data_IF_715026840911
#
_entry.id   IF_715026840911
#
_cell.length_a   1.000
_cell.length_b   1.000
_cell.length_c   1.000
_cell.angle_alpha   90.00
_cell.angle_beta   90.00
_cell.angle_gamma   90.00
#
_symmetry.space_group_name_H-M   'P 1'
#
loop_
_entity.id
_entity.type
_entity.pdbx_description
1 polymer ?
#
# COMPACT_ATOMS: atom_id res chain seq x y z
N UNK A 1 -5.83 -2.70 -8.48
CA UNK A 1 -7.27 -1.64 -8.78
C UNK A 1 -6.64 -1.33 -10.01
N UNK A 2 -5.46 -0.34 -10.61
CA UNK A 2 -5.75 -0.29 -12.28
C UNK A 2 -6.07 -1.50 -13.22
N UNK A 3 -5.30 -2.61 -12.57
CA UNK A 3 -5.18 -3.75 -13.05
C UNK A 3 -6.75 -4.72 -13.24
N UNK A 4 -7.07 -4.50 -11.79
CA UNK A 4 -8.93 -4.93 -11.87
C UNK A 4 -9.68 -4.39 -12.79
N UNK A 5 -9.72 -2.65 -12.86
CA UNK A 5 -10.43 -1.98 -13.94
C UNK A 5 -10.28 -2.60 -14.62
N UNK A 6 -9.13 -2.68 -15.56
CA UNK A 6 -8.85 -3.31 -16.85
C UNK A 6 -9.00 -4.30 -17.30
N UNK A 7 -9.37 -5.43 -16.23
CA UNK A 7 -9.60 -6.58 -16.81
C UNK A 7 -11.39 -6.57 -16.33
N UNK A 8 -11.81 -6.03 -15.61
CA UNK A 8 -13.36 -5.96 -15.91
C UNK A 8 -14.08 -5.13 -17.00
N UNK A 9 -13.07 -4.26 -17.50
CA UNK A 9 -13.96 -3.68 -18.76
C UNK A 9 -13.30 -4.67 -20.16
N UNK A 10 -12.26 -5.34 -20.18
CA UNK A 10 -12.08 -6.23 -20.54
C UNK A 10 -12.66 -6.93 -21.28
N UNK A 11 -13.30 -7.75 -19.96
CA UNK A 11 -14.57 -9.32 -19.49
C UNK A 11 -15.80 -7.97 -20.12
N UNK A 12 -16.16 -7.06 -20.14
CA UNK A 12 -17.64 -6.67 -20.14
C UNK A 12 -17.49 -6.60 -21.81
N UNK A 13 -16.38 -6.12 -22.71
CA UNK A 13 -16.26 -6.16 -23.35
C UNK A 13 -16.02 -7.55 -24.85
N UNK A 14 -16.30 -8.72 -24.17
CA UNK A 14 -16.11 -10.27 -24.11
C UNK A 14 -14.75 -10.80 -24.32
N UNK A 15 -14.12 -10.09 -23.59
CA UNK A 15 -12.61 -10.91 -23.47
C UNK A 15 -12.29 -12.09 -22.76
N UNK A 16 -12.16 -13.38 -22.73
CA UNK A 16 -11.85 -14.00 -22.43
C UNK A 16 -10.50 -13.52 -20.98
N UNK A 17 -10.38 -13.66 -19.72
CA UNK A 17 -8.91 -13.41 -18.88
C UNK A 17 -8.41 -14.67 -18.50
N UNK A 18 -7.17 -14.97 -18.63
CA UNK A 18 -6.69 -15.50 -18.50
C UNK A 18 -5.49 -15.18 -17.68
N UNK A 19 -4.36 -15.83 -16.87
CA UNK A 19 -3.42 -15.81 -15.88
C UNK A 19 -2.16 -16.06 -16.50
N UNK A 20 -2.31 -17.14 -17.24
CA UNK A 20 -1.08 -17.39 -18.05
C UNK A 20 -0.59 -16.88 -19.32
N UNK A 21 0.50 -16.38 -19.27
CA UNK A 21 0.81 -15.69 -20.27
C UNK A 21 1.17 -16.10 -21.47
N UNK A 22 1.11 -17.54 -21.50
CA UNK A 22 1.66 -18.70 -22.59
C UNK A 22 -0.15 -18.91 -23.09
N UNK A 23 -1.32 -18.80 -22.44
CA UNK A 23 -2.16 -19.06 -22.64
C UNK A 23 -3.25 -17.73 -23.73
N UNK A 24 -2.33 -16.43 -23.64
CA UNK A 24 -2.94 -15.47 -24.11
C UNK A 24 -2.38 -14.66 -25.31
N UNK A 25 -3.56 -14.51 -26.42
CA UNK A 25 -2.97 -13.74 -27.50
C UNK A 25 -2.58 -12.08 -27.51
N UNK A 26 -3.46 -11.38 -25.92
CA UNK A 26 -2.66 -9.98 -26.08
C UNK A 26 -2.38 -10.15 -24.51
N UNK A 27 -1.08 -9.56 -24.21
CA UNK A 27 -0.37 -9.43 -23.02
C UNK A 27 -0.76 -8.04 -22.75
N UNK A 28 -1.34 -7.95 -21.18
CA UNK A 28 -1.13 -6.79 -20.67
C UNK A 28 -0.33 -6.58 -19.19
N UNK A 29 0.16 -5.90 -19.40
CA UNK A 29 1.65 -5.74 -18.12
C UNK A 29 1.16 -4.52 -17.42
N UNK A 30 0.91 -4.21 -15.90
CA UNK A 30 0.93 -3.32 -15.49
C UNK A 30 1.87 -2.84 -14.29
N UNK A 31 2.46 -1.78 -14.64
CA UNK A 31 3.85 -1.37 -14.58
C UNK A 31 3.69 -0.30 -13.22
N UNK A 32 5.45 -0.67 -12.48
CA UNK A 32 5.35 0.36 -11.40
C UNK A 32 6.69 0.96 -12.03
N UNK A 33 6.82 2.17 -11.23
CA UNK A 33 8.03 3.26 -11.76
C UNK A 33 8.72 3.93 -10.84
N UNK A 34 8.04 3.76 -9.40
CA UNK A 34 7.86 4.23 -8.19
C UNK A 34 9.41 4.58 -7.86
N UNK A 35 10.54 3.56 -7.65
CA UNK A 35 11.82 3.35 -7.65
C UNK A 35 12.45 2.92 -8.48
N UNK A 36 13.67 3.19 -8.92
CA UNK A 36 14.39 2.42 -10.22
C UNK A 36 14.30 1.06 -9.88
N UNK A 37 14.32 0.37 -8.74
CA UNK A 37 14.39 -1.69 -8.85
C UNK A 37 13.07 -1.73 -9.47
N UNK A 38 11.96 -1.43 -9.00
CA UNK A 38 10.33 -1.03 -9.63
C UNK A 38 10.66 -0.98 -11.24
N UNK A 39 11.18 -0.04 -11.73
CA UNK A 39 11.67 0.50 -12.91
C UNK A 39 12.07 -1.18 -14.17
N UNK A 40 13.30 -1.71 -12.97
CA UNK A 40 14.22 -2.43 -13.77
C UNK A 40 13.12 -3.68 -13.83
N UNK A 41 12.29 -4.03 -12.81
CA UNK A 41 11.40 -5.40 -12.69
C UNK A 41 10.67 -5.16 -14.06
N UNK A 42 9.80 -3.97 -14.16
CA UNK A 42 9.19 -3.64 -14.95
C UNK A 42 9.83 -3.88 -16.32
N UNK A 43 10.94 -3.35 -16.62
CA UNK A 43 11.53 -3.77 -18.15
C UNK A 43 12.07 -5.49 -18.17
N UNK A 44 12.42 -5.80 -17.33
CA UNK A 44 12.52 -7.83 -17.43
C UNK A 44 11.02 -8.00 -17.52
N UNK A 45 9.65 -7.96 -17.17
CA UNK A 45 8.65 -8.30 -17.55
C UNK A 45 8.37 -7.89 -19.01
N UNK A 46 8.83 -6.50 -19.03
CA UNK A 46 8.51 -6.32 -20.68
C UNK A 46 9.33 -7.50 -21.72
N UNK A 47 10.69 -7.51 -21.80
CA UNK A 47 11.77 -8.30 -22.15
C UNK A 47 10.76 -9.40 -22.41
N UNK A 48 10.77 -10.49 -21.24
CA UNK A 48 10.00 -11.47 -21.40
C UNK A 48 8.66 -11.44 -22.34
N UNK A 49 8.01 -10.97 -22.27
CA UNK A 49 6.83 -10.84 -23.36
C UNK A 49 7.35 -10.53 -24.44
N UNK A 50 8.31 -9.60 -24.71
CA UNK A 50 9.13 -9.38 -26.70
C UNK A 50 9.28 -10.58 -27.21
N UNK A 51 10.27 -11.72 -26.02
CA UNK A 51 10.75 -13.06 -26.10
C UNK A 51 9.42 -13.83 -26.45
N UNK A 52 8.23 -13.60 -25.66
CA UNK A 52 6.74 -14.50 -25.80
C UNK A 52 6.67 -14.26 -27.21
N UNK A 53 6.59 -12.65 -27.55
CA UNK A 53 5.44 -12.14 -29.06
C UNK A 53 6.72 -12.77 -30.31
N UNK A 54 7.68 -12.52 -30.15
CA UNK A 54 9.33 -13.57 -30.96
C UNK A 54 9.06 -14.68 -31.70
N UNK A 55 8.31 -15.13 -30.69
CA UNK A 55 8.18 -17.27 -30.69
C UNK A 55 6.48 -16.96 -31.35
N UNK A 56 6.00 -15.82 -31.33
CA UNK A 56 4.70 -16.03 -31.60
C UNK A 56 3.86 -16.96 -30.91
N UNK A 57 3.69 -16.56 -29.48
CA UNK A 57 2.84 -17.31 -28.56
C UNK A 57 2.13 -16.02 -28.07
N UNK A 58 2.80 -14.86 -28.39
CA UNK A 58 1.46 -13.50 -27.99
C UNK A 58 1.88 -12.90 -29.15
N UNK A 59 0.53 -12.30 -29.52
CA UNK A 59 0.21 -11.52 -30.81
C UNK A 59 0.21 -10.15 -30.27
N UNK A 60 0.10 -9.54 -29.27
CA UNK A 60 0.08 -8.45 -28.79
C UNK A 60 0.59 -8.02 -27.31
N UNK A 61 1.56 -6.81 -27.28
CA UNK A 61 1.75 -6.36 -25.77
C UNK A 61 0.79 -5.09 -26.08
N UNK A 62 0.87 -5.08 -24.64
CA UNK A 62 -0.08 -3.44 -23.87
C UNK A 62 0.48 -3.32 -22.76
N UNK A 63 1.34 -2.54 -22.78
CA UNK A 63 2.07 -1.97 -21.22
C UNK A 63 1.31 -0.58 -20.53
N UNK A 64 0.86 -0.49 -19.11
CA UNK A 64 0.20 0.22 -18.52
C UNK A 64 0.65 0.40 -17.43
N UNK A 65 0.33 1.76 -16.87
CA UNK A 65 0.25 2.18 -15.37
C UNK A 65 1.50 3.13 -15.08
N UNK A 66 2.22 2.79 -14.50
CA UNK A 66 3.40 4.58 -13.85
C UNK A 66 4.33 4.74 -14.65
N UNK A 67 4.82 3.36 -15.28
CA UNK A 67 5.78 3.72 -16.00
C UNK A 67 5.95 4.41 -17.62
N UNK A 68 4.57 3.88 -17.78
CA UNK A 68 4.31 5.02 -19.70
C UNK A 68 4.18 6.31 -18.84
N UNK A 69 3.30 6.42 -17.95
CA UNK A 69 3.09 7.88 -17.15
C UNK A 69 4.40 8.26 -16.95
N UNK A 70 5.20 8.15 -16.48
CA UNK A 70 6.44 8.43 -16.41
C UNK A 70 7.64 8.84 -17.43
N UNK A 71 8.21 8.03 -18.13
CA UNK A 71 8.92 7.66 -18.77
C UNK A 71 8.51 8.35 -20.51
N UNK A 72 7.28 8.36 -20.53
CA UNK A 72 6.86 8.84 -22.30
C UNK A 72 7.16 8.05 -23.19
N UNK A 73 7.62 9.00 -24.08
CA UNK A 73 7.54 8.42 -25.63
C UNK A 73 9.44 7.40 -25.31
N UNK A 74 10.11 7.81 -24.56
CA UNK A 74 11.48 7.22 -24.90
C UNK A 74 11.09 5.56 -24.31
N UNK A 75 10.20 4.83 -23.98
CA UNK A 75 9.59 3.77 -23.82
C UNK A 75 9.64 3.07 -25.22
N UNK A 76 9.29 3.97 -26.12
CA UNK A 76 9.13 3.33 -27.52
C UNK A 76 10.39 2.92 -28.75
N UNK A 77 11.01 4.11 -28.26
CA UNK A 77 12.46 3.45 -28.67
C UNK A 77 12.83 2.12 -27.84
N UNK A 78 13.05 2.40 -26.78
CA UNK A 78 13.31 0.43 -25.61
C UNK A 78 12.79 -0.56 -26.24
N UNK A 79 11.84 -0.22 -26.69
CA UNK A 79 11.11 -1.07 -26.66
C UNK A 79 10.00 -1.20 -28.10
N UNK A 80 10.66 -0.93 -28.93
CA UNK A 80 10.18 -0.63 -30.42
C UNK A 80 8.97 -2.12 -30.74
N UNK A 81 8.74 -2.90 -30.05
CA UNK A 81 8.11 -4.24 -30.04
C UNK A 81 6.80 -4.48 -29.63
N UNK A 82 6.57 -3.35 -28.54
CA UNK A 82 5.88 -3.04 -27.17
C UNK A 82 4.31 -2.67 -28.68
N UNK A 83 2.78 -2.88 -28.70
CA UNK A 83 1.90 -2.60 -29.41
C UNK A 83 1.40 -1.17 -29.22
N UNK A 84 1.37 -1.48 -27.76
CA UNK A 84 0.29 -0.28 -26.86
C UNK A 84 0.84 0.20 -25.82
N UNK A 85 0.70 1.60 -25.38
CA UNK A 85 1.36 2.25 -23.82
C UNK A 85 0.29 2.94 -23.57
N UNK A 86 -0.47 2.67 -22.17
CA UNK A 86 -1.37 3.34 -21.10
C UNK A 86 -0.65 3.82 -19.99
N UNK A 87 -1.13 5.21 -19.88
CA UNK A 87 -0.28 5.93 -18.63
C UNK A 87 -1.48 5.68 -17.51
N UNK A 88 -1.40 6.09 -16.16
CA UNK A 88 -2.45 6.15 -15.30
C UNK A 88 -3.98 7.15 -15.23
N UNK A 89 -4.62 6.39 -14.78
CA UNK A 89 -5.69 7.20 -15.16
C UNK A 89 -6.66 7.18 -16.25
N UNK A 90 -6.41 6.13 -17.17
CA UNK A 90 -7.07 6.06 -18.50
C UNK A 90 -6.85 4.79 -19.08
N UNK A 91 -7.86 3.63 -17.49
CA UNK A 91 -8.07 2.45 -17.79
C UNK A 91 -9.14 1.92 -18.78
N UNK A 92 -10.18 3.12 -19.01
CA UNK A 92 -11.11 3.01 -19.93
C UNK A 92 -10.58 2.71 -21.61
N UNK A 93 -9.21 3.20 -21.77
CA UNK A 93 -8.76 2.73 -22.89
C UNK A 93 -8.27 1.68 -23.45
N UNK A 94 -8.47 0.80 -22.20
CA UNK A 94 -7.77 -1.20 -22.27
C UNK A 94 -8.62 -1.55 -23.77
N UNK A 95 -9.66 -1.80 -23.62
CA UNK A 95 -10.26 -2.35 -25.16
C UNK A 95 -9.73 -1.63 -26.38
N UNK A 96 -9.49 -0.07 -26.45
CA UNK A 96 -8.92 0.06 -27.66
C UNK A 96 -7.49 -0.09 -27.89
N UNK A 97 -6.51 -0.13 -26.78
CA UNK A 97 -5.43 -0.85 -26.66
C UNK A 97 -5.19 -1.94 -26.90
N UNK A 98 -5.94 -3.06 -26.81
CA UNK A 98 -6.17 -4.35 -27.20
C UNK A 98 -6.81 -4.55 -28.52
N UNK A 99 -7.21 -3.44 -29.42
CA UNK A 99 -7.38 -3.25 -30.64
C UNK A 99 -6.66 -2.46 -31.72
N UNK A 100 -6.21 -1.03 -31.63
CA UNK A 100 -5.48 -0.46 -32.08
C UNK A 100 -4.21 -0.34 -31.43
N UNK A 101 -2.77 -0.48 -32.06
CA UNK A 101 -1.45 0.66 -31.49
C UNK A 101 -2.30 1.91 -31.06
N UNK A 102 -1.70 2.06 -29.54
CA UNK A 102 -2.26 3.66 -28.77
C UNK A 102 -0.85 4.10 -28.03
N UNK A 103 -0.54 5.07 -28.33
CA UNK A 103 0.36 5.40 -26.80
C UNK A 103 0.03 6.64 -26.56
N UNK A 104 -0.70 6.80 -25.37
CA UNK A 104 -1.68 7.88 -24.26
C UNK A 104 -0.78 7.71 -22.90
N UNK A 105 -0.54 8.53 -22.90
CA UNK A 105 0.48 8.85 -21.02
C UNK A 105 0.02 10.45 -20.70
N UNK A 106 -1.10 10.31 -19.91
CA UNK A 106 -1.61 11.59 -19.49
C UNK A 106 -2.30 11.56 -18.27
N UNK A 107 -2.24 12.52 -17.70
CA UNK A 107 -2.42 12.67 -16.33
C UNK A 107 -4.15 13.37 -16.85
N UNK A 108 -4.89 13.26 -17.18
CA UNK A 108 -6.27 13.21 -17.05
C UNK A 108 -6.84 13.06 -15.65
N UNK A 109 -8.06 14.37 -15.44
CA UNK A 109 -8.91 14.36 -14.69
C UNK A 109 -9.46 13.20 -14.39
N UNK A 110 -8.89 12.11 -13.77
CA UNK A 110 -9.39 10.90 -12.89
C UNK A 110 -10.72 10.76 -12.03
N UNK A 111 -10.95 12.32 -12.02
CA UNK A 111 -11.83 13.12 -10.80
C UNK A 111 -13.10 12.55 -10.80
N UNK A 112 -13.73 11.62 -11.86
CA UNK A 112 -14.57 10.34 -10.95
C UNK A 112 -13.86 9.33 -10.40
N UNK A 113 -14.12 9.08 -8.96
CA UNK A 113 -13.59 7.77 -8.30
C UNK A 113 -14.44 7.03 -9.33
N UNK A 114 -13.91 5.84 -9.50
CA UNK A 114 -14.25 4.63 -10.29
C UNK A 114 -15.54 4.36 -9.97
N UNK A 115 -16.37 4.42 -10.55
CA UNK A 115 -17.87 3.72 -10.67
C UNK A 115 -17.38 2.28 -11.34
N UNK A 116 -16.08 2.14 -12.05
CA UNK A 116 -15.53 1.31 -12.87
C UNK A 116 -15.84 0.26 -12.54
N UNK A 117 -16.70 -1.09 -12.79
CA UNK A 117 -16.13 -2.20 -12.37
C UNK A 117 -14.95 -2.92 -12.25
N UNK A 118 -14.96 -3.62 -11.53
CA UNK A 118 -13.55 -4.37 -10.86
C UNK A 118 -13.60 -5.83 -10.77
N UNK A 119 -12.72 -6.69 -11.31
CA UNK A 119 -12.74 -7.79 -10.96
C UNK A 119 -11.36 -7.86 -10.65
N UNK A 120 -11.70 -8.26 -8.92
CA UNK A 120 -11.29 -8.75 -7.34
C UNK A 120 -10.07 -9.42 -7.37
N UNK A 121 -8.79 -8.81 -7.47
CA UNK A 121 -7.55 -10.11 -7.70
C UNK A 121 -6.98 -10.33 -6.31
N UNK A 122 -7.78 -9.72 -5.16
CA UNK A 122 -7.00 -9.87 -3.56
C UNK A 122 -7.98 -11.11 -3.47
N UNK A 123 -7.66 -11.44 -2.24
CA UNK A 123 -8.66 -12.40 -1.78
C UNK A 123 -9.89 -12.56 -1.54
N UNK A 124 -10.90 -12.85 -1.49
CA UNK A 124 -12.28 -12.79 -1.67
C UNK A 124 -12.62 -11.85 -0.65
N UNK A 125 -12.45 -12.25 0.66
CA UNK A 125 -12.69 -11.91 1.90
C UNK A 125 -11.98 -10.18 1.99
N UNK A 126 -11.01 -9.79 1.66
CA UNK A 126 -10.06 -8.34 1.68
C UNK A 126 -10.35 -7.62 0.28
N UNK A 127 -10.88 -6.48 0.00
CA UNK A 127 -10.42 -5.76 -0.59
C UNK A 127 -10.09 -3.67 -0.62
N UNK A 128 -9.36 -3.68 -1.41
CA UNK A 128 -8.69 -1.82 -1.45
C UNK A 128 -9.61 -1.20 -1.73
N UNK A 129 -10.06 -0.09 -1.31
CA UNK A 129 -10.55 1.14 -1.31
C UNK A 129 -9.77 2.07 -1.35
N UNK A 130 -9.67 2.78 -2.80
CA UNK A 130 -8.67 3.49 -3.41
C UNK A 130 -9.78 4.80 -3.16
N UNK A 131 -9.78 5.73 -2.17
CA UNK A 131 -10.65 7.15 -1.76
C UNK A 131 -9.90 8.10 -2.24
N UNK A 132 -8.63 8.43 -2.78
CA UNK A 132 -8.32 9.56 -3.46
C UNK A 132 -7.34 9.27 -4.37
N UNK A 133 -6.64 9.86 -5.51
CA UNK A 133 -5.27 9.79 -6.23
C UNK A 133 -4.90 11.08 -6.31
N UNK A 134 -3.15 10.54 -6.34
CA UNK A 134 -2.25 12.15 -6.75
C UNK A 134 -1.73 12.09 -5.13
N UNK A 135 -0.76 13.59 -5.24
CA UNK A 135 -0.61 13.78 -4.07
C UNK A 135 -0.05 15.52 -4.20
N UNK A 136 -0.20 15.85 -3.54
CA UNK A 136 0.20 17.69 -3.42
C UNK A 136 1.21 18.17 -2.95
N UNK A 137 1.71 17.08 -1.94
CA UNK A 137 3.31 17.41 -1.12
C UNK A 137 4.32 17.41 -2.17
N UNK A 138 5.18 18.48 -1.59
CA UNK A 138 6.29 18.63 -2.19
C UNK A 138 7.52 17.92 -1.58
N UNK A 139 7.32 16.35 -1.43
CA UNK A 139 8.60 15.77 -0.59
C UNK A 139 10.13 15.72 -1.80
N UNK A 140 10.99 16.21 -1.58
CA UNK A 140 12.07 15.71 -2.00
C UNK A 140 12.50 14.74 -2.48
N UNK A 141 12.13 14.07 -2.47
CA UNK A 141 12.48 12.46 -3.03
C UNK A 141 11.45 11.84 -4.07
N UNK A 142 10.07 12.44 -3.50
CA UNK A 142 9.17 11.55 -4.15
C UNK A 142 8.38 11.62 -5.87
N UNK A 143 8.52 10.92 -6.46
CA UNK A 143 8.02 11.09 -7.74
C UNK A 143 6.73 11.31 -8.41
N UNK A 144 5.52 10.46 -6.98
CA UNK A 144 3.82 10.43 -7.00
C UNK A 144 3.34 11.79 -7.92
N UNK A 145 4.01 13.66 -7.50
CA UNK A 145 3.04 14.43 -7.92
C UNK A 145 3.22 14.43 -9.20
N UNK A 146 4.50 13.78 -10.16
CA UNK A 146 4.64 13.74 -11.26
C UNK A 146 4.16 12.60 -12.46
N UNK A 147 3.90 11.61 -11.49
CA UNK A 147 3.02 10.85 -11.81
C UNK A 147 1.63 10.80 -12.21
N UNK A 148 1.27 10.67 -10.56
CA UNK A 148 -0.27 10.30 -10.78
C UNK A 148 -0.78 12.15 -10.24
N UNK A 149 -0.01 12.96 -10.73
CA UNK A 149 -0.63 14.32 -10.10
C UNK A 149 -1.28 14.97 -8.69
N UNK A 150 -1.73 15.96 -9.08
CA UNK A 150 -2.40 16.67 -8.00
C UNK A 150 -3.23 15.88 -6.97
N UNK A 151 -3.49 15.90 -5.98
CA UNK A 151 -4.11 15.43 -5.19
C UNK A 151 -5.59 15.49 -5.58
N UNK A 152 -6.69 14.83 -5.56
CA UNK A 152 -8.07 15.03 -5.88
C UNK A 152 -8.89 13.71 -5.18
N UNK A 153 -9.91 13.67 -4.36
CA UNK A 153 -10.33 13.13 -3.30
C UNK A 153 -11.72 12.26 -4.23
N UNK A 154 -12.28 11.34 -4.26
CA UNK A 154 -13.64 10.64 -5.19
C UNK A 154 -14.37 11.43 -4.09
N UNK A 155 -15.51 11.35 -4.93
CA UNK A 155 -17.51 11.57 -4.30
C UNK A 155 -17.29 10.64 -3.51
N UNK A 156 -17.65 11.09 -2.18
CA UNK A 156 -18.41 10.24 -0.90
C UNK A 156 -19.70 9.00 -1.42
N UNK A 157 -20.29 9.47 -1.80
CA UNK A 157 -21.77 8.68 -2.05
C UNK A 157 -20.63 7.24 -3.43
N UNK A 158 -19.71 7.56 -4.30
CA UNK A 158 -19.25 6.80 -4.64
C UNK A 158 -18.34 5.86 -3.95
N UNK A 159 -17.71 6.15 -3.00
CA UNK A 159 -17.35 5.37 -2.30
C UNK A 159 -17.55 4.17 -1.86
N UNK A 160 -19.16 4.96 -0.81
CA UNK A 160 -19.73 3.97 -0.12
C UNK A 160 -20.61 3.46 -1.28
N UNK A 161 -20.66 3.51 -2.65
CA UNK A 161 -21.34 2.10 -3.21
C UNK A 161 -20.63 1.36 -3.33
N UNK A 162 -19.09 1.55 -3.96
CA UNK A 162 -18.22 0.65 -4.10
C UNK A 162 -18.01 -0.48 -3.12
N UNK A 163 -17.90 0.44 -1.72
CA UNK A 163 -17.47 -0.65 -0.60
C UNK A 163 -18.92 -1.43 -0.69
N UNK A 164 -19.64 -1.03 -0.48
CA UNK A 164 -21.14 -1.53 -0.54
C UNK A 164 -21.24 -3.04 -1.56
N UNK A 165 -20.82 -2.71 -2.36
CA UNK A 165 -20.01 -3.52 -3.57
C UNK A 165 -19.56 -4.91 -3.58
N UNK A 166 -18.07 -4.12 -2.64
CA UNK A 166 -17.33 -5.55 -2.14
C UNK A 166 -17.69 -5.76 -0.95
N UNK A 167 -19.06 -5.63 0.00
CA UNK A 167 -19.81 -6.50 0.79
C UNK A 167 -20.64 -7.62 0.50
N UNK A 168 -21.38 -7.42 -0.53
CA UNK A 168 -21.66 -7.74 -0.98
C UNK A 168 -21.22 -9.47 -1.80
N UNK A 169 -20.54 -8.77 -2.26
CA UNK A 169 -19.45 -9.91 -3.22
C UNK A 169 -18.44 -10.58 -1.90
N UNK A 170 -19.02 -10.63 -0.66
CA UNK A 170 -18.24 -11.20 0.39
C UNK A 170 -17.36 -10.89 0.89
N UNK A 171 -16.33 -9.38 0.62
CA UNK A 171 -15.50 -8.77 1.81
C UNK A 171 -15.82 -8.70 2.85
N UNK A 172 -14.74 -8.81 3.71
CA UNK A 172 -14.98 -8.69 5.43
C UNK A 172 -13.86 -7.66 5.81
N UNK A 173 -12.91 -7.79 5.13
CA UNK A 173 -11.83 -6.41 5.34
C UNK A 173 -11.70 -5.58 4.14
N UNK A 174 -11.99 -3.86 4.55
CA UNK A 174 -11.84 -2.97 3.48
C UNK A 174 -10.56 -2.26 4.02
N UNK A 175 -9.68 -2.00 3.00
CA UNK A 175 -8.80 -1.39 3.45
C UNK A 175 -8.60 -0.31 2.43
N UNK A 176 -8.53 0.93 3.57
CA UNK A 176 -8.79 2.37 2.57
C UNK A 176 -7.48 3.14 2.46
N UNK A 177 -7.24 3.32 1.17
CA UNK A 177 -6.27 3.48 0.94
C UNK A 177 -5.51 5.00 -0.33
N UNK A 178 -4.95 5.43 0.31
CA UNK A 178 -4.74 6.61 -0.92
C UNK A 178 -3.00 7.24 -1.03
N UNK A 179 -2.65 7.92 -1.71
CA UNK A 179 -1.49 8.48 -1.49
C UNK A 179 -1.29 9.39 0.03
N UNK A 180 -2.12 10.18 0.58
CA UNK A 180 -2.05 10.40 1.58
C UNK A 180 -4.15 10.63 2.26
N UNK A 181 -4.36 9.42 2.59
CA UNK A 181 -5.38 9.27 3.18
C UNK A 181 -5.95 10.59 4.39
N UNK A 182 -4.68 11.02 4.93
CA UNK A 182 -5.75 12.16 5.74
C UNK A 182 -6.17 12.85 5.66
N UNK A 183 -6.10 13.35 4.33
CA UNK A 183 -6.90 14.40 4.03
C UNK A 183 -8.37 14.11 2.69
N UNK A 184 -8.31 12.91 3.06
CA UNK A 184 -9.89 12.50 1.98
C UNK A 184 -10.78 13.17 2.45
N UNK A 185 -11.30 13.86 1.04
CA UNK A 185 -12.47 14.78 1.12
C UNK A 185 -12.68 16.15 1.67
N UNK A 186 -11.14 16.49 1.81
CA UNK A 186 -11.06 17.99 2.61
C UNK A 186 -11.27 18.93 0.89
N UNK A 187 -10.83 18.72 -0.33
CA UNK A 187 -11.54 19.13 -1.20
C UNK A 187 -12.48 19.14 -1.72
N UNK A 188 -13.42 18.26 -0.82
CA UNK A 188 -15.26 18.23 -1.06
C UNK A 188 -15.71 18.36 -0.12
N UNK A 189 -16.78 17.86 0.10
CA UNK A 189 -17.86 18.44 1.48
C UNK A 189 -17.52 17.56 2.85
N UNK A 190 -16.77 16.46 2.93
CA UNK A 190 -16.67 15.42 3.63
C UNK A 190 -15.39 15.29 4.16
N UNK A 191 -14.61 14.55 5.43
CA UNK A 191 -13.42 13.83 5.52
C UNK A 191 -13.53 12.56 5.95
N UNK A 192 -12.00 12.16 6.15
CA UNK A 192 -12.07 10.76 6.87
C UNK A 192 -12.61 10.16 8.05
N UNK A 193 -13.17 11.13 9.55
CA UNK A 193 -13.98 10.71 9.86
C UNK A 193 -15.11 10.59 9.52
N UNK A 194 -15.93 11.59 8.70
CA UNK A 194 -17.54 11.01 7.75
C UNK A 194 -17.31 9.96 7.08
N UNK A 195 -16.36 9.45 6.13
CA UNK A 195 -16.30 8.24 5.48
C UNK A 195 -15.91 6.63 6.04
N UNK A 196 -14.95 7.20 7.03
CA UNK A 196 -15.11 5.80 8.30
C UNK A 196 -16.64 5.55 8.83
N UNK A 197 -17.41 6.41 9.04
CA UNK A 197 -18.57 6.63 9.66
C UNK A 197 -20.13 5.99 8.60
N UNK A 198 -19.55 6.40 7.77
CA UNK A 198 -20.09 5.85 6.73
C UNK A 198 -20.23 4.16 6.09
N UNK A 199 -19.35 4.09 5.83
CA UNK A 199 -18.40 2.78 5.51
C UNK A 199 -18.96 1.79 6.88
N UNK A 200 -19.04 2.01 7.90
CA UNK A 200 -19.09 1.32 8.99
C UNK A 200 -20.80 1.04 9.04
N UNK A 201 -21.70 1.52 8.68
CA UNK A 201 -22.65 1.39 8.31
C UNK A 201 -23.05 -0.19 7.70
N UNK A 202 -22.41 -0.15 6.59
CA UNK A 202 -22.45 -1.33 5.28
C UNK A 202 -21.90 -2.56 6.21
N UNK A 203 -23.19 -3.71 6.35
CA UNK A 203 -23.32 -4.69 6.42
C UNK A 203 -22.25 -5.87 5.67
N UNK A 204 -21.93 -6.85 6.46
CA UNK A 204 -21.05 -7.96 5.65
C UNK A 204 -19.17 -7.43 5.72
N UNK A 205 -19.04 -5.67 5.88
CA UNK A 205 -17.85 -5.05 6.34
C UNK A 205 -17.85 -5.82 7.86
N UNK A 206 -16.26 -6.45 8.14
CA UNK A 206 -16.27 -6.63 9.69
C UNK A 206 -14.92 -5.67 10.21
N UNK A 207 -14.21 -5.82 9.53
CA UNK A 207 -12.62 -4.42 9.09
C UNK A 207 -12.76 -3.67 8.57
N UNK A 208 -12.26 -2.26 9.06
CA UNK A 208 -11.56 -1.53 8.14
C UNK A 208 -10.58 -0.78 8.71
N UNK A 209 -9.52 -1.12 7.99
CA UNK A 209 -8.05 -1.00 7.77
C UNK A 209 -7.80 0.41 7.59
N UNK A 210 -7.01 1.68 7.71
CA UNK A 210 -6.75 2.99 6.89
C UNK A 210 -5.08 2.96 6.68
N UNK A 211 -4.45 2.99 6.16
CA UNK A 211 -3.48 2.77 5.38
C UNK A 211 -2.93 4.02 4.90
N UNK A 212 -1.34 4.43 5.26
CA UNK A 212 -1.12 5.45 4.83
C UNK A 212 -1.47 7.13 4.92
N UNK A 213 -1.08 6.98 6.39
CA UNK A 213 -1.85 8.30 7.37
C UNK A 213 -0.88 9.44 7.40
N UNK A 214 -0.56 10.80 6.96
CA UNK A 214 0.01 11.45 6.95
C UNK A 214 0.38 12.15 8.17
N UNK A 215 1.85 11.89 9.05
CA UNK A 215 2.11 12.37 10.00
C UNK A 215 1.39 14.75 10.47
N UNK A 216 1.45 14.83 9.21
CA UNK A 216 1.46 16.66 9.54
C UNK A 216 -0.20 16.73 9.35
N UNK A 217 -1.17 16.14 9.07
CA UNK A 217 -2.54 16.18 8.70
C UNK A 217 -3.14 14.73 9.84
N UNK A 218 -2.55 14.81 10.90
CA UNK A 218 -3.25 13.68 11.89
C UNK A 218 -3.11 14.88 12.94
N UNK A 219 -4.54 15.16 13.68
CA UNK A 219 -5.21 15.65 14.52
C UNK A 219 -6.07 15.10 15.18
N UNK A 220 -6.51 15.68 16.45
CA UNK A 220 -7.68 15.01 17.38
C UNK A 220 -8.97 14.46 16.44
N UNK A 221 -9.46 15.06 15.46
CA UNK A 221 -10.59 14.84 14.75
C UNK A 221 -10.79 13.32 14.14
N UNK A 222 -8.77 13.35 13.25
CA UNK A 222 -9.16 11.53 12.60
C UNK A 222 -8.64 10.90 13.76
N UNK A 223 -7.99 11.11 14.93
CA UNK A 223 -7.69 10.02 15.74
C UNK A 223 -9.05 9.45 16.50
N UNK A 224 -9.82 10.86 16.65
CA UNK A 224 -11.43 10.00 17.23
C UNK A 224 -11.96 9.60 15.96
N UNK A 225 -12.04 9.81 14.91
CA UNK A 225 -12.42 8.80 13.96
C UNK A 225 -12.09 6.99 14.08
N UNK A 226 -11.03 6.96 14.31
CA UNK A 226 -10.78 5.16 14.82
C UNK A 226 -11.55 4.64 16.18
N UNK A 227 -12.45 5.51 16.63
CA UNK A 227 -12.89 5.16 17.53
C UNK A 227 -14.64 4.82 16.87
N UNK A 228 -14.71 4.72 15.38
CA UNK A 228 -15.71 4.29 14.92
C UNK A 228 -15.67 2.86 14.91
N UNK A 229 -17.26 2.07 15.13
CA UNK A 229 -16.93 0.75 14.99
C UNK A 229 -16.85 0.06 13.82
N UNK A 230 -16.04 -0.75 14.08
CA UNK A 230 -15.21 -1.94 12.56
C UNK A 230 -14.14 -1.29 12.32
N UNK A 231 -13.71 -0.11 12.49
CA UNK A 231 -11.89 0.90 12.36
C UNK A 231 -11.44 -0.05 13.13
N UNK A 232 -10.11 -0.21 12.49
CA UNK A 232 -9.15 -0.84 13.32
C UNK A 232 -8.21 -0.25 13.66
N UNK A 233 -7.64 -0.19 15.08
CA UNK A 233 -6.54 0.57 15.63
C UNK A 233 -5.07 0.52 15.46
N UNK A 234 -5.42 0.67 13.80
CA UNK A 234 -4.33 0.39 13.08
C UNK A 234 -3.79 1.75 12.53
N UNK A 235 -2.43 2.44 13.08
CA UNK A 235 -1.80 3.47 12.58
C UNK A 235 -1.06 3.26 11.40
N UNK A 236 -1.38 3.70 10.60
CA UNK A 236 0.24 3.46 9.07
C UNK A 236 0.47 5.17 9.04
N UNK A 237 1.70 5.34 9.59
CA UNK A 237 2.33 6.83 9.22
C UNK A 237 3.60 6.35 8.94
N UNK A 238 3.80 6.80 7.78
CA UNK A 238 5.20 6.87 7.09
C UNK A 238 5.85 8.45 7.66
N UNK A 239 6.80 8.28 9.04
CA UNK A 239 7.62 9.71 9.15
C UNK A 239 8.80 9.73 8.52
N UNK A 240 9.20 9.15 7.61
CA UNK A 240 10.16 8.95 6.65
C UNK A 240 11.98 9.19 7.48
N UNK A 241 11.84 10.05 8.61
CA UNK A 241 13.23 10.08 9.38
C UNK A 241 12.32 11.05 10.58
N UNK A 242 13.21 11.41 11.76
CA UNK A 242 13.14 11.85 12.87
C UNK A 242 13.78 13.11 13.19
N UNK A 243 15.09 13.11 12.57
CA UNK A 243 16.27 14.39 12.51
C UNK A 243 15.38 15.59 11.79
N UNK A 244 15.52 16.70 12.54
CA UNK A 244 14.76 17.87 12.18
C UNK A 244 15.15 18.25 10.96
N UNK A 245 16.94 18.34 10.61
CA UNK A 245 17.28 18.61 9.96
C UNK A 245 16.90 17.85 8.50
N UNK A 246 17.06 16.27 8.53
CA UNK A 246 16.87 15.08 7.80
C UNK A 246 15.14 15.60 7.04
N UNK A 247 13.94 15.78 7.78
CA UNK A 247 12.89 16.21 8.00
C UNK A 247 13.05 17.98 6.82
N UNK A 248 13.74 18.66 7.62
CA UNK A 248 13.60 20.11 6.59
C UNK A 248 14.13 19.43 4.93
N UNK A 249 15.09 18.79 4.90
CA UNK A 249 15.75 18.19 3.35
C UNK A 249 14.89 17.85 2.58
N UNK A 250 14.06 16.39 3.47
CA UNK A 250 12.91 16.27 3.14
C UNK A 250 11.64 16.69 2.34
N UNK A 251 11.42 17.97 2.90
CA UNK A 251 10.63 18.94 2.43
C UNK A 251 9.39 18.45 3.21
N UNK A 252 9.75 18.02 4.59
CA UNK A 252 8.60 17.69 5.51
C UNK A 252 9.17 18.04 7.05
N UNK A 253 9.33 19.19 6.69
CA UNK A 253 9.58 20.35 8.09
C UNK A 253 8.57 20.11 9.25
N UNK A 254 7.30 19.65 9.28
CA UNK A 254 6.44 19.18 10.39
C UNK A 254 5.47 17.65 9.88
N UNK A 255 5.49 16.95 11.08
CA UNK A 255 5.96 17.68 12.09
C UNK A 255 7.31 17.31 12.92
N UNK A 256 8.03 17.76 13.89
CA UNK A 256 8.96 18.01 13.64
C UNK A 256 8.73 16.51 15.15
N UNK A 257 10.26 15.87 15.33
CA UNK A 257 10.53 14.66 16.11
C UNK A 257 9.93 14.90 17.34
N UNK A 258 9.46 15.66 18.39
CA UNK A 258 8.84 15.58 19.48
C UNK A 258 7.11 15.99 19.35
N UNK A 259 6.96 16.31 18.05
CA UNK A 259 5.21 16.11 17.63
C UNK A 259 5.19 15.13 17.49
N UNK A 260 6.10 14.24 16.48
CA UNK A 260 5.89 13.07 16.01
C UNK A 260 5.85 11.90 17.33
N UNK A 261 6.75 11.96 18.43
CA UNK A 261 6.75 11.44 19.62
C UNK A 261 5.50 11.77 20.47
N UNK A 262 5.05 13.13 20.77
CA UNK A 262 3.67 13.50 21.06
C UNK A 262 2.41 12.62 20.56
N UNK A 263 2.43 12.41 19.02
CA UNK A 263 1.26 11.82 18.25
C UNK A 263 1.31 10.54 18.54
N UNK A 264 2.67 9.68 18.36
CA UNK A 264 2.11 8.28 18.84
C UNK A 264 1.54 7.94 20.06
N UNK A 265 2.72 8.65 21.20
CA UNK A 265 2.03 8.75 22.53
C UNK A 265 0.51 9.37 23.12
N UNK A 266 -0.46 9.77 22.64
CA UNK A 266 -1.83 10.45 21.82
C UNK A 266 -2.16 9.08 21.67
N UNK A 267 -1.85 8.28 20.72
CA UNK A 267 -2.50 6.83 19.46
C UNK A 267 -2.61 6.14 20.91
N UNK A 268 -1.70 5.65 21.39
CA UNK A 268 -1.21 4.59 22.41
C UNK A 268 -1.79 4.83 23.95
N UNK A 269 -2.47 6.35 24.01
CA UNK A 269 -2.60 6.41 25.44
C UNK A 269 -4.29 6.34 25.04
N UNK A 270 -4.98 6.51 24.06
CA UNK A 270 -6.52 6.69 23.81
C UNK A 270 -6.50 5.12 22.76
N UNK A 271 -5.79 5.05 22.17
CA UNK A 271 -5.98 3.22 21.83
C UNK A 271 -4.59 2.07 21.96
N UNK A 272 -4.84 1.45 23.47
CA UNK A 272 -3.55 0.68 24.14
C UNK A 272 -3.16 -0.02 23.38
N UNK A 273 -3.99 -0.90 23.04
CA UNK A 273 -4.07 -2.04 21.78
C UNK A 273 -3.66 -1.91 20.27
N UNK A 274 -3.66 -0.42 20.04
CA UNK A 274 -2.90 0.10 18.63
C UNK A 274 -1.86 -0.79 18.10
N UNK A 275 -1.60 -0.60 16.92
CA UNK A 275 -0.32 -0.85 16.37
C UNK A 275 -0.12 0.43 15.32
N UNK A 276 0.89 1.05 15.39
CA UNK A 276 1.52 1.93 14.93
C UNK A 276 2.56 1.27 14.13
N UNK A 277 2.73 1.44 12.77
CA UNK A 277 3.27 1.17 11.49
C UNK A 277 3.93 3.08 11.40
N UNK A 278 5.14 2.48 10.53
CA UNK A 278 5.74 3.15 9.93
C UNK A 278 7.05 2.53 9.28
N UNK A 279 6.89 3.91 7.78
CA UNK A 279 8.45 3.85 7.19
C UNK A 279 9.54 4.86 7.29
N UNK A 280 10.59 4.61 6.94
CA UNK A 280 11.48 5.38 7.10
C UNK A 280 12.62 4.95 6.28
N UNK A 281 13.48 6.04 5.66
CA UNK A 281 14.43 6.02 4.52
C UNK A 281 15.83 6.79 5.11
N UNK A 282 16.65 5.57 5.12
CA UNK A 282 18.00 6.19 5.73
C UNK A 282 19.06 5.83 4.08
N UNK A 283 20.57 6.64 4.97
CA UNK A 283 21.13 7.58 3.96
C UNK A 283 20.56 8.34 3.07
N UNK A 284 19.60 9.44 3.95
CA UNK A 284 18.91 9.98 2.86
C UNK A 284 20.15 11.55 2.58
N UNK A 285 20.04 11.98 1.97
CA UNK A 285 21.17 13.10 1.27
C UNK A 285 21.14 14.17 3.10
N UNK A 286 22.33 14.48 3.87
CA UNK A 286 22.70 15.19 4.55
C UNK A 286 22.81 14.79 6.12
N UNK A 287 22.24 13.18 5.84
CA UNK A 287 22.28 12.30 6.73
C UNK A 287 23.57 11.73 7.54
N UNK A 288 24.20 12.24 8.42
CA UNK A 288 25.38 11.94 9.30
C UNK A 288 25.49 10.20 10.12
N UNK A 289 26.32 10.45 10.85
CA UNK A 289 26.32 9.24 12.16
C UNK A 289 25.29 10.03 12.80
N UNK A 290 25.59 11.20 13.40
CA UNK A 290 24.63 12.35 14.21
C UNK A 290 22.93 11.82 14.09
N UNK A 291 22.71 12.12 12.81
CA UNK A 291 21.48 12.08 12.35
C UNK A 291 21.06 10.26 12.73
N UNK A 292 21.71 9.89 11.96
CA UNK A 292 21.47 7.97 12.13
C UNK A 292 21.41 7.60 13.60
N UNK A 293 22.40 7.99 14.39
CA UNK A 293 21.97 7.57 15.78
C UNK A 293 20.91 8.01 16.47
N UNK A 294 20.35 9.69 16.48
CA UNK A 294 19.09 10.08 16.75
C UNK A 294 17.89 9.25 16.52
N UNK A 295 18.09 9.00 15.06
CA UNK A 295 17.00 7.79 14.71
C UNK A 295 16.80 6.47 15.10
N UNK A 296 17.86 5.85 15.29
CA UNK A 296 18.09 4.70 16.52
C UNK A 296 17.47 4.35 17.69
N UNK A 297 17.90 5.65 18.12
CA UNK A 297 17.52 6.07 19.64
C UNK A 297 16.18 6.41 19.82
N UNK A 298 15.62 7.02 18.74
CA UNK A 298 13.90 7.23 18.43
C UNK A 298 13.07 5.77 18.47
N UNK A 299 13.79 4.99 17.55
CA UNK A 299 12.66 3.75 17.52
C UNK A 299 13.68 2.91 18.47
N UNK A 300 14.31 2.77 19.27
CA UNK A 300 14.41 2.12 20.47
C UNK A 300 13.52 2.71 22.12
N UNK A 301 13.05 4.08 21.43
CA UNK A 301 11.97 4.54 22.75
C UNK A 301 10.64 4.28 22.16
N UNK A 302 10.47 4.55 21.21
CA UNK A 302 8.93 4.85 20.41
C UNK A 302 8.66 3.22 20.41
N UNK A 303 9.21 2.26 19.98
CA UNK A 303 9.09 0.78 19.74
C UNK A 303 7.85 0.48 18.38
N UNK A 304 7.81 0.54 17.56
CA UNK A 304 6.97 0.79 16.50
C UNK A 304 6.74 -0.96 16.69
N UNK A 305 5.24 -0.93 16.36
CA UNK A 305 5.00 -2.13 16.32
C UNK A 305 5.44 -3.04 14.63
N UNK A 306 5.32 -2.02 13.93
CA UNK A 306 6.02 -2.28 12.68
C UNK A 306 6.65 -1.89 11.92
N UNK A 307 7.54 -1.53 11.32
CA UNK A 307 8.51 -0.65 10.50
C UNK A 307 9.05 -1.52 9.35
N UNK A 308 9.06 -0.41 8.34
CA UNK A 308 10.03 -1.08 7.27
C UNK A 308 10.94 0.34 6.72
N UNK A 309 12.28 -0.16 6.85
CA UNK A 309 13.18 0.35 6.38
C UNK A 309 13.75 0.43 4.84
N UNK A 310 13.92 1.96 4.14
CA UNK A 310 14.18 1.72 2.70
C UNK A 310 15.54 2.67 2.60
N UNK A 311 16.13 2.05 2.16
CA UNK A 311 17.56 3.05 1.63
C UNK A 311 17.27 3.86 0.78
N UNK A 312 17.70 5.19 0.73
CA UNK A 312 17.61 5.83 -0.20
C UNK A 312 17.88 5.56 -1.70
N UNK A 313 16.75 5.84 -2.60
CA UNK A 313 17.03 5.98 -4.15
C UNK A 313 16.78 7.29 -4.66
N UNK A 314 17.90 7.93 -5.57
CA UNK A 314 18.20 8.90 -6.04
C UNK A 314 17.44 8.85 -7.48
N UNK A 315 15.94 9.30 -7.36
CA UNK A 315 15.14 9.24 -8.18
C UNK A 315 15.31 10.49 -9.18
N UNK A 316 15.29 10.09 -10.82
CA UNK A 316 14.78 10.85 -11.95
C UNK A 316 14.03 12.07 -11.60
N UNK A 317 13.95 13.54 -11.76
CA UNK A 317 13.30 14.14 -11.40
C UNK A 317 12.92 14.89 -10.05
N UNK A 318 13.37 14.41 -9.14
CA UNK A 318 13.44 14.83 -7.26
C UNK A 318 14.33 15.62 -7.27
N UNK A 319 14.24 16.58 -6.28
CA UNK A 319 15.15 17.30 -5.89
C UNK A 319 15.90 16.72 -5.27
N UNK A 320 16.02 15.89 -4.26
CA UNK A 320 17.03 14.68 -3.40
C UNK A 320 18.30 14.41 -4.09
N UNK A 321 17.65 13.98 -5.37
CA UNK A 321 18.35 12.94 -6.56
C UNK A 321 19.99 14.60 -6.74
N UNK A 322 19.37 15.62 -6.57
CA UNK A 322 20.51 16.48 -6.68
C UNK A 322 21.47 17.28 -5.74
N UNK A 323 20.91 16.49 -4.31
CA UNK A 323 21.80 16.81 -3.36
C UNK A 323 22.76 15.65 -3.22
N UNK A 324 23.71 16.01 -2.36
CA UNK A 324 24.66 15.06 -1.56
C UNK A 324 23.98 13.91 -0.78
N UNK A 325 23.97 13.00 -1.03
CA UNK A 325 23.93 11.81 -0.48
C UNK A 325 24.98 10.88 -0.39
N UNK A 326 25.14 10.10 0.55
CA UNK A 326 25.95 9.01 0.88
C UNK A 326 26.04 7.67 0.10
N UNK A 327 27.24 6.83 -0.19
CA UNK A 327 27.61 6.32 -1.04
C UNK A 327 26.09 4.92 -0.76
N UNK A 328 25.18 4.24 -1.56
CA UNK A 328 24.55 3.74 -1.57
C UNK A 328 24.36 2.37 -0.54
N UNK A 329 25.88 1.42 -0.39
CA UNK A 329 26.04 0.05 0.54
C UNK A 329 25.77 1.10 2.00
N UNK A 330 26.19 2.24 2.09
CA UNK A 330 25.29 2.84 3.34
C UNK A 330 24.46 3.32 3.82
N UNK A 331 23.96 3.42 3.17
CA UNK A 331 22.07 3.57 2.96
C UNK A 331 21.59 2.01 3.44
N UNK A 332 22.02 1.06 2.65
CA UNK A 332 22.01 -0.26 3.00
C UNK A 332 22.00 -0.97 4.24
N UNK A 333 23.43 -0.71 4.35
CA UNK A 333 23.55 -0.77 6.32
C UNK A 333 23.02 -0.40 7.31
N UNK A 334 22.43 0.92 6.55
CA UNK A 334 21.78 1.39 8.31
C UNK A 334 20.54 0.73 7.90
N UNK A 335 19.95 0.63 7.01
CA UNK A 335 18.58 -0.27 6.76
C UNK A 335 18.55 -1.45 7.70
N UNK A 336 19.46 -2.04 6.92
CA UNK A 336 19.68 -3.34 8.28
C UNK A 336 19.87 -3.02 9.29
N UNK A 337 20.41 -2.10 10.14
CA UNK A 337 20.70 -1.93 11.21
C UNK A 337 19.27 -1.88 11.71
N UNK A 338 18.70 -1.04 11.28
CA UNK A 338 17.01 -0.17 11.85
C UNK A 338 16.14 -1.61 11.71
N UNK A 339 16.17 -2.44 11.22
CA UNK A 339 15.35 -3.90 10.50
C UNK A 339 16.13 -4.64 11.71
N UNK A 340 17.39 -4.85 12.07
CA UNK A 340 17.83 -5.18 13.38
C UNK A 340 17.17 -4.85 14.50
N UNK A 341 16.96 -3.77 14.73
CA UNK A 341 16.06 -2.76 16.03
C UNK A 341 15.14 -3.49 16.19
N UNK A 342 14.32 -3.03 14.95
CA UNK A 342 12.89 -3.83 14.93
C UNK A 342 12.64 -5.04 15.27
N UNK A 343 13.36 -5.96 14.73
CA UNK A 343 12.99 -7.41 15.07
C UNK A 343 12.91 -7.82 16.32
N UNK A 344 14.19 -7.21 17.49
CA UNK A 344 14.40 -7.02 18.66
C UNK A 344 12.81 -6.77 19.37
N UNK A 345 12.10 -5.32 19.32
CA UNK A 345 11.37 -5.45 19.37
C UNK A 345 9.72 -5.75 19.13
N UNK A 346 9.99 -6.74 18.45
CA UNK A 346 8.33 -7.47 18.14
C UNK A 346 9.06 -8.58 18.05
N UNK A 347 10.04 -8.89 18.68
CA UNK A 347 9.86 -10.40 19.00
C UNK A 347 9.54 -10.08 20.73
N UNK A 348 10.43 -9.48 21.31
CA UNK A 348 9.72 -8.70 22.61
C UNK A 348 7.86 -8.66 22.65
N UNK A 349 7.48 -7.83 21.57
CA UNK A 349 6.02 -8.37 21.55
C UNK A 349 5.58 -9.16 21.43
N UNK A 350 6.08 -10.15 20.50
CA UNK A 350 5.26 -11.48 20.21
C UNK A 350 5.38 -12.19 21.57
N UNK A 351 6.30 -12.08 22.06
CA UNK A 351 6.63 -12.97 23.61
C UNK A 351 5.36 -12.12 24.70
N UNK A 352 4.86 -10.96 24.56
CA UNK A 352 4.33 -10.55 25.41
C UNK A 352 2.88 -10.97 24.94
N UNK A 353 2.44 -11.53 24.10
CA UNK A 353 1.03 -11.48 23.29
C UNK A 353 1.10 -13.41 23.74
N UNK A 354 2.11 -14.10 24.24
CA UNK A 354 1.95 -15.25 24.08
C UNK A 354 1.17 -15.56 25.87
N UNK A 355 -0.34 -16.70 25.47
CA UNK A 355 -1.50 -16.68 26.31
C UNK A 355 -2.50 -15.76 26.20
N UNK A 356 -2.21 -15.09 25.15
CA UNK A 356 -3.76 -13.79 24.94
C UNK A 356 -4.70 -14.33 24.00
N UNK A 357 -5.79 -13.96 24.12
CA UNK A 357 -6.72 -14.39 23.23
C UNK A 357 -7.11 -13.10 22.46
N UNK A 358 -6.61 -13.45 21.06
CA UNK A 358 -6.80 -12.23 19.92
C UNK A 358 -7.81 -12.37 18.98
N UNK A 359 -8.72 -12.28 18.12
CA UNK A 359 -9.39 -12.01 16.92
C UNK A 359 -8.37 -12.52 15.79
N UNK A 360 -8.51 -12.87 14.82
CA UNK A 360 -7.49 -13.49 13.50
C UNK A 360 -8.66 -13.29 12.37
N UNK A 361 -8.29 -13.10 10.90
CA UNK A 361 -9.13 -13.48 9.82
C UNK A 361 -8.61 -14.84 9.25
N UNK A 362 -8.86 -15.44 8.59
CA UNK A 362 -8.40 -16.43 8.24
C UNK A 362 -8.12 -16.21 6.96
N UNK A 363 -6.88 -16.05 6.31
CA UNK A 363 -6.60 -15.62 4.58
C UNK A 363 -6.68 -17.11 3.96
N UNK A 364 -5.97 -17.91 4.36
CA UNK A 364 -6.47 -19.45 3.92
C UNK A 364 -6.60 -20.75 4.85
N UNK A 365 -7.62 -21.16 4.70
CA UNK A 365 -8.23 -22.45 5.30
C UNK A 365 -7.39 -23.80 4.82
N UNK A 366 -6.82 -24.83 5.41
CA UNK A 366 -6.77 -25.71 5.67
C UNK A 366 -6.52 -26.97 6.66
N UNK A 367 -6.83 -28.25 5.94
CA UNK A 367 -7.04 -29.05 7.90
C UNK A 367 -6.00 -29.11 8.72
N UNK A 368 -6.35 -28.59 9.57
CA UNK A 368 -5.27 -29.06 10.49
C UNK A 368 -4.83 -27.69 11.32
N UNK A 369 -4.16 -26.75 10.26
CA UNK A 369 -3.47 -25.65 10.07
C UNK A 369 -3.98 -24.69 9.12
N UNK A 370 -4.18 -23.65 9.47
CA UNK A 370 -4.71 -22.31 8.91
C UNK A 370 -3.63 -21.44 9.01
N UNK A 371 -3.57 -20.38 7.96
CA UNK A 371 -2.92 -19.14 7.81
C UNK A 371 -3.80 -17.67 7.96
N UNK A 372 -3.91 -16.78 8.81
CA UNK A 372 -4.35 -15.64 9.23
C UNK A 372 -3.81 -14.60 9.24
N UNK A 373 -4.28 -13.42 9.75
CA UNK A 373 -3.53 -12.57 10.03
C UNK A 373 -4.91 -12.01 11.34
N UNK A 374 -4.39 -11.03 12.25
CA UNK A 374 -4.87 -10.13 13.37
C UNK A 374 -4.82 -8.76 13.08
N UNK A 375 -5.68 -8.38 13.86
CA UNK A 375 -5.85 -6.60 13.45
C UNK A 375 -4.95 -6.13 13.45
N UNK A 376 -3.42 -5.93 13.87
CA UNK A 376 -2.14 -5.83 13.88
C UNK A 376 -1.59 -5.88 12.57
N UNK A 377 -1.72 -6.88 11.78
CA UNK A 377 -1.22 -6.77 10.45
C UNK A 377 -2.27 -6.88 8.98
N UNK A 378 -1.52 -5.79 8.09
CA UNK A 378 -2.42 -5.44 6.97
C UNK A 378 -1.85 -6.69 5.97
N UNK A 379 -2.46 -7.08 5.33
CA UNK A 379 -2.56 -8.26 4.18
C UNK A 379 -1.86 -7.81 3.39
N UNK A 380 -0.39 -8.87 3.21
CA UNK A 380 0.97 -8.93 1.51
C UNK A 380 2.02 -8.35 2.37
N UNK A 381 2.08 -6.97 3.51
CA UNK A 381 2.77 -6.43 3.77
C UNK A 381 3.41 -6.43 5.47
N UNK A 382 2.77 -7.41 6.23
CA UNK A 382 2.78 -7.41 7.86
C UNK A 382 2.86 -8.47 8.00
N UNK A 383 2.53 -9.13 9.50
CA UNK A 383 3.02 -10.47 9.60
C UNK A 383 1.59 -11.83 9.44
N UNK A 384 2.02 -13.00 9.95
CA UNK A 384 0.58 -13.78 10.10
C UNK A 384 0.73 -14.42 11.21
N UNK A 385 -0.22 -15.39 11.55
CA UNK A 385 -0.64 -15.92 12.36
C UNK A 385 -0.94 -17.64 11.85
N UNK A 386 -0.41 -18.17 12.43
CA UNK A 386 -0.78 -19.68 11.70
C UNK A 386 -1.39 -20.18 13.28
N UNK A 387 -2.67 -20.69 12.63
CA UNK A 387 -4.03 -21.24 13.28
C UNK A 387 -4.39 -22.38 13.58
N UNK A 388 -4.33 -23.55 14.48
CA UNK A 388 -4.97 -24.72 14.62
C UNK A 388 -5.91 -24.74 14.51
N UNK A 389 -6.92 -25.53 13.72
CA UNK A 389 -8.24 -25.40 13.83
C UNK A 389 -8.49 -26.67 13.18
N UNK A 390 -9.52 -27.52 13.35
CA UNK A 390 -10.17 -28.48 12.80
C UNK A 390 -11.33 -28.23 11.34
N UNK A 391 -12.09 -27.13 11.80
CA UNK A 391 -12.95 -26.34 10.65
C UNK A 391 -13.02 -25.13 10.95
N UNK A 392 -12.35 -24.32 9.93
CA UNK A 392 -12.52 -22.65 9.64
C UNK A 392 -12.56 -22.70 8.09
N UNK A 393 -12.95 -21.28 7.56
CA UNK A 393 -13.43 -21.07 6.28
C UNK A 393 -12.81 -19.60 5.98
N UNK A 394 -12.51 -19.67 4.76
CA UNK A 394 -11.29 -18.47 4.46
C UNK A 394 -12.38 -16.98 4.41
N UNK A 395 -11.33 -16.49 5.03
CA UNK A 395 -12.32 -14.94 5.43
C UNK A 395 -13.13 -14.98 6.95
N UNK A 396 -13.18 -16.11 7.80
CA UNK A 396 -13.98 -16.32 9.06
C UNK A 396 -12.75 -15.32 9.82
N UNK A 397 -13.68 -14.86 10.92
CA UNK A 397 -13.10 -13.85 11.91
C UNK A 397 -12.97 -14.79 12.73
N UNK A 398 -12.32 -15.27 13.61
CA UNK A 398 -12.15 -16.31 15.06
C UNK A 398 -11.58 -16.04 15.89
N UNK A 399 -11.66 -16.03 17.34
CA UNK A 399 -10.69 -16.37 18.44
C UNK A 399 -9.53 -17.16 18.57
N UNK A 400 -8.75 -16.68 18.37
CA UNK A 400 -7.11 -17.11 18.61
C UNK A 400 -6.62 -17.38 19.53
N UNK A 401 -5.78 -18.24 20.96
CA UNK A 401 -5.43 -18.17 21.99
C UNK A 401 -4.10 -18.37 21.01
N UNK A 402 -2.66 -17.56 21.48
CA UNK A 402 -1.57 -17.42 20.72
C UNK A 402 -1.04 -18.57 22.03
N UNK A 403 -0.07 -19.12 21.41
CA UNK A 403 0.34 -20.36 21.97
C UNK A 403 2.03 -20.24 21.62
N UNK A 404 2.55 -19.42 20.47
CA UNK A 404 3.91 -19.47 20.92
C UNK A 404 3.96 -18.30 19.10
N UNK A 405 5.65 -18.27 18.87
CA UNK A 405 5.91 -17.34 17.68
C UNK A 405 6.92 -18.14 17.11
N UNK A 406 7.01 -17.67 15.91
CA UNK A 406 8.43 -18.21 15.03
C UNK A 406 8.92 -16.69 14.12
N UNK A 407 9.81 -16.07 14.62
CA UNK A 407 10.33 -14.94 14.30
C UNK A 407 9.32 -13.97 13.82
N UNK A 408 9.08 -12.94 13.38
CA UNK A 408 7.58 -12.13 13.52
C UNK A 408 6.36 -12.96 13.59
N UNK A 409 6.30 -14.56 12.85
CA UNK A 409 4.64 -14.55 12.78
C UNK A 409 4.17 -15.11 13.86
N UNK A 410 2.91 -15.11 14.47
CA UNK A 410 2.56 -15.68 15.58
C UNK A 410 1.93 -17.08 15.50
N UNK A 411 1.72 -18.00 16.23
CA UNK A 411 1.15 -19.15 16.05
C UNK A 411 0.14 -19.24 17.57
N UNK A 412 -0.74 -20.30 17.14
CA UNK A 412 -1.85 -20.10 18.19
C UNK A 412 -3.35 -21.19 17.91
N UNK A 413 -3.69 -21.65 18.96
CA UNK A 413 -5.30 -22.07 18.49
C UNK A 413 -6.84 -21.86 18.86
N UNK A 414 -7.44 -21.83 17.63
CA UNK A 414 -8.39 -21.63 17.87
C UNK A 414 -9.16 -21.58 19.13
N UNK A 415 -9.99 -21.32 19.80
CA UNK A 415 -11.25 -20.95 20.88
C UNK A 415 -12.07 -21.00 20.57
N UNK A 416 -13.32 -22.09 21.13
CA UNK A 416 -15.20 -21.58 20.73
C UNK A 416 -15.41 -20.32 22.28
N UNK A 417 -15.98 -19.36 20.91
CA UNK A 417 -16.72 -18.14 22.13
C UNK A 417 -17.57 -18.23 23.02
#
# INVERSE_FOLDING_TARGET
MDAEQIMAQLADDGYEIVFDPEECDTLFINTCSFLESSRNESYEVIENAIELKNEKRVKKIVVTGCLPQMLGETLKEKFPQVDSWLGTGINDMATKAAKEKIFKASVKDSAQGSLLPRLQLTLPHVAYLRVAEGCSHACSFCTIPSIRGPYHSFPLKNLVAEAAAFAQNGTRELIIIAQDTSIVGLDLDYDLPKLLGEISKIDGIDWIRVQYLNPMHLNQKIIDGFKTPKVLPYFDIPIQHVSDKILENMARPKPNRDEIYKLIQTIRTEFPDSTVRTSLITGFPGETTTEFEELKTFISNVKFDRLGAFPFSPEPGTKAKEMDYPPVGIAELRSQEILEIEQGIVFEANKAKVGKVIPAIIDYSDVGSSIGRTQADAPEIDCTIKVDAEEVSDGEIVLVKVTGFDGYDLEGERIEA
#
